data_IF_098022090400
#
_entry.id   IF_098022090400
#
_cell.length_a   1.000
_cell.length_b   1.000
_cell.length_c   1.000
_cell.angle_alpha   90.00
_cell.angle_beta   90.00
_cell.angle_gamma   90.00
#
_symmetry.space_group_name_H-M   'P 1'
#
loop_
_entity.id
_entity.type
_entity.pdbx_description
1 polymer ?
#
# COMPACT_ATOMS: atom_id res chain seq x y z
N UNK A 1 -22.90 15.64 -12.20
CA UNK A 1 -21.69 16.17 -12.55
C UNK A 1 -20.68 15.72 -11.37
N UNK A 2 -20.01 14.25 -11.64
CA UNK A 2 -19.07 14.37 -10.85
C UNK A 2 -17.30 14.27 -10.40
N UNK A 3 -17.28 15.82 -10.03
CA UNK A 3 -16.02 16.15 -10.01
C UNK A 3 -14.77 15.06 -9.56
N UNK A 4 -14.25 14.93 -10.28
CA UNK A 4 -12.84 13.93 -9.93
C UNK A 4 -11.96 14.81 -9.26
N UNK A 5 -11.99 14.70 -8.09
CA UNK A 5 -11.01 15.25 -7.28
C UNK A 5 -9.69 14.93 -7.85
N UNK A 6 -8.88 15.93 -8.66
CA UNK A 6 -7.86 15.44 -9.55
C UNK A 6 -6.79 15.43 -8.50
N UNK A 7 -6.50 16.10 -7.14
CA UNK A 7 -5.63 15.47 -6.43
C UNK A 7 -5.71 14.56 -5.10
N UNK A 8 -6.62 13.46 -5.65
CA UNK A 8 -6.70 12.63 -4.42
C UNK A 8 -6.06 11.21 -4.91
N UNK A 9 -5.38 10.72 -4.26
CA UNK A 9 -4.80 9.15 -4.57
C UNK A 9 -5.49 8.37 -4.35
N UNK A 10 -5.41 7.05 -4.84
CA UNK A 10 -6.49 6.18 -4.48
C UNK A 10 -5.39 4.89 -4.47
N UNK A 11 -5.50 4.16 -3.49
CA UNK A 11 -4.81 3.73 -2.96
C UNK A 11 -5.56 1.87 -2.71
N UNK A 12 -5.26 1.28 -3.30
CA UNK A 12 -6.33 -0.41 -3.45
C UNK A 12 -5.17 -1.19 -2.20
N UNK A 13 -6.09 -2.11 -1.68
CA UNK A 13 -5.37 -3.33 -0.88
C UNK A 13 -4.76 -4.27 -1.96
N UNK A 14 -3.37 -4.36 -1.26
CA UNK A 14 -2.39 -5.27 -2.09
C UNK A 14 -2.64 -6.46 -2.10
N UNK A 15 -3.66 -6.92 -1.23
CA UNK A 15 -4.42 -8.32 -1.43
C UNK A 15 -5.51 -8.62 -2.21
N UNK A 16 -5.78 -7.39 -2.54
CA UNK A 16 -7.15 -7.48 -3.71
C UNK A 16 -7.24 -8.66 -4.64
N UNK A 17 -6.39 -8.94 -5.68
CA UNK A 17 -6.10 -9.86 -6.65
C UNK A 17 -6.58 -11.25 -5.55
N UNK A 18 -5.65 -11.94 -5.06
CA UNK A 18 -6.02 -13.06 -4.25
C UNK A 18 -7.70 -13.08 -3.59
N UNK A 19 -7.81 -11.84 -2.58
CA UNK A 19 -8.99 -11.96 -1.44
C UNK A 19 -10.23 -11.06 -2.14
N UNK A 20 -10.20 -10.46 -3.02
CA UNK A 20 -10.92 -9.55 -3.70
C UNK A 20 -11.28 -8.33 -2.93
N UNK A 21 -10.40 -7.97 -1.95
CA UNK A 21 -10.39 -6.98 -0.48
C UNK A 21 -10.87 -5.53 -1.33
N UNK A 22 -12.15 -5.10 -1.37
CA UNK A 22 -12.71 -3.87 -1.33
C UNK A 22 -12.22 -2.85 -0.47
N UNK A 23 -11.12 -3.05 0.79
CA UNK A 23 -10.47 -1.68 0.92
C UNK A 23 -9.46 -0.33 0.20
N UNK A 24 -9.96 0.52 0.15
CA UNK A 24 -9.68 1.59 -0.45
C UNK A 24 -8.82 2.78 0.96
N UNK A 25 -7.75 3.37 0.31
CA UNK A 25 -7.29 4.25 0.98
C UNK A 25 -7.17 5.40 -0.20
N UNK A 26 -7.77 6.58 0.63
CA UNK A 26 -7.79 8.16 -0.32
C UNK A 26 -6.52 9.11 0.54
N UNK A 27 -5.70 9.37 -0.19
CA UNK A 27 -4.92 10.90 0.54
C UNK A 27 -4.55 11.45 -0.38
N UNK A 28 -4.95 12.96 0.38
CA UNK A 28 -4.44 14.15 -0.17
C UNK A 28 -4.71 14.85 0.95
N UNK A 29 -3.27 15.93 -0.16
CA UNK A 29 -2.51 16.55 1.16
C UNK A 29 -1.81 15.99 1.97
N UNK A 30 -2.24 16.41 3.42
CA UNK A 30 -1.81 15.58 4.88
C UNK A 30 -2.84 15.08 5.32
N UNK A 31 -4.26 14.23 4.77
CA UNK A 31 -5.24 13.67 4.73
C UNK A 31 -5.45 12.24 4.13
N UNK A 32 -6.03 11.34 5.38
CA UNK A 32 -6.22 10.04 4.61
C UNK A 32 -7.27 9.76 5.45
N UNK A 33 -8.29 8.63 4.34
CA UNK A 33 -9.23 8.84 4.41
C UNK A 33 -9.43 7.09 4.12
N UNK A 34 -10.51 6.26 4.97
CA UNK A 34 -10.17 4.76 4.47
C UNK A 34 -11.64 4.45 4.40
N UNK A 35 -11.88 3.52 3.11
CA UNK A 35 -13.13 3.57 2.34
C UNK A 35 -13.32 1.55 2.83
N UNK A 36 -13.94 1.09 3.56
CA UNK A 36 -14.46 -0.35 3.58
C UNK A 36 -13.48 -0.87 4.63
N UNK A 37 -13.40 -1.90 5.21
CA UNK A 37 -12.84 -2.90 6.18
C UNK A 37 -12.09 -4.09 5.54
N UNK A 38 -10.86 -3.97 5.83
CA UNK A 38 -10.42 -5.54 5.17
C UNK A 38 -11.29 -6.56 5.49
N UNK A 39 -11.39 -7.47 4.06
CA UNK A 39 -11.97 -8.88 4.73
C UNK A 39 -10.59 -10.31 4.97
N UNK A 40 -9.40 -9.89 4.76
CA UNK A 40 -8.80 -10.67 5.13
C UNK A 40 -7.99 -10.35 6.23
N UNK A 41 -6.99 -11.29 6.99
CA UNK A 41 -6.05 -11.43 8.38
C UNK A 41 -4.73 -10.26 7.37
N UNK A 42 -4.52 -9.43 8.69
CA UNK A 42 -3.09 -8.53 8.20
C UNK A 42 -1.80 -9.57 7.64
N UNK A 43 -1.16 -9.00 6.75
CA UNK A 43 0.07 -10.16 6.43
C UNK A 43 1.19 -9.37 7.29
N UNK A 44 1.26 -10.32 8.35
CA UNK A 44 2.48 -10.93 9.43
C UNK A 44 3.79 -10.53 8.42
N UNK A 45 4.75 -9.46 8.62
CA UNK A 45 6.07 -9.15 8.41
C UNK A 45 6.69 -10.05 9.29
N UNK A 46 7.27 -10.87 8.78
CA UNK A 46 8.27 -11.62 9.76
C UNK A 46 9.88 -10.41 9.94
N UNK A 47 10.03 -9.98 11.19
CA UNK A 47 11.51 -9.25 11.40
C UNK A 47 12.52 -9.35 10.66
N UNK A 48 12.85 -10.86 10.31
CA UNK A 48 13.77 -11.98 10.27
C UNK A 48 13.88 -11.49 8.30
N UNK A 49 12.46 -11.69 8.12
CA UNK A 49 12.34 -11.39 6.30
C UNK A 49 12.28 -9.60 5.73
N UNK A 50 12.35 -8.95 6.43
CA UNK A 50 12.53 -7.41 6.24
C UNK A 50 13.66 -7.61 5.93
N UNK A 51 14.13 -7.38 4.72
CA UNK A 51 15.46 -7.25 4.33
C UNK A 51 15.50 -5.78 4.03
N UNK A 52 16.65 -5.42 4.79
CA UNK A 52 17.20 -3.71 5.04
C UNK A 52 17.97 -3.49 3.70
N UNK A 53 17.55 -2.80 2.79
CA UNK A 53 18.68 -1.86 1.48
C UNK A 53 19.54 -1.65 2.33
N UNK A 54 20.65 -2.03 1.61
CA UNK A 54 22.00 -1.83 2.08
C UNK A 54 22.69 -1.15 0.49
N UNK A 55 23.14 0.45 0.74
CA UNK A 55 23.83 0.40 0.02
C UNK A 55 25.65 -0.29 -0.18
N UNK A 56 25.57 -0.48 -1.00
CA UNK A 56 26.86 -1.64 -1.34
C UNK A 56 28.24 -1.10 -2.53
N UNK A 57 28.76 -1.43 -2.47
CA UNK A 57 30.36 -0.97 -3.92
C UNK A 57 30.78 -2.19 -4.01
N UNK A 58 29.96 -2.35 -5.22
CA UNK A 58 30.52 -3.31 -6.47
C UNK A 58 31.78 -2.92 -6.91
N UNK A 59 32.29 -3.98 -6.08
CA UNK A 59 33.75 -4.41 -7.26
C UNK A 59 33.91 -5.44 -8.13
N UNK A 60 34.02 -5.20 -9.40
CA UNK A 60 34.91 -6.36 -10.45
C UNK A 60 36.20 -6.91 -10.24
N UNK A 61 36.51 -7.54 -10.16
CA UNK A 61 38.15 -8.06 -10.53
C UNK A 61 38.40 -8.19 -11.89
#
# INVERSE_FOLDING_TARGET
MLYKDTAKTKWRCVTYDKTKCKSIVFSAGKTVSIRNCHNHEKKTIDPKTILVPQYVKVVRM
#
